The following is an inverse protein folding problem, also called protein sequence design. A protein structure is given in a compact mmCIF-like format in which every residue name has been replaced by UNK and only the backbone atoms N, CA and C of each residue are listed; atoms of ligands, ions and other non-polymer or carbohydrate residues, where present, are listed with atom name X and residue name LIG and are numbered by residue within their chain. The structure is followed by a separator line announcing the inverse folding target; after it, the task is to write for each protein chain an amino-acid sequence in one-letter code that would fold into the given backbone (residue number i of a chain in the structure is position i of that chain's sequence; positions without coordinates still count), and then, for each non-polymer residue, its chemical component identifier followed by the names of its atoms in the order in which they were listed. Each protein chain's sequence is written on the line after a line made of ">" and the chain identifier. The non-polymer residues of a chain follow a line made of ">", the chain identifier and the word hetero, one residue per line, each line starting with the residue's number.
data_IF_746161891070
#
_entry.id   IF_746161891070
#
_cell.length_a   1.000
_cell.length_b   1.000
_cell.length_c   1.000
_cell.angle_alpha   90.00
_cell.angle_beta   90.00
_cell.angle_gamma   90.00
#
_symmetry.space_group_name_H-M   'P 1'
#
loop_
_entity.id
_entity.type
_entity.pdbx_description
1 polymer ?
#
# COMPACT_ATOMS: atom_id res chain seq x y z
N UNK A 1 22.84 57.25 13.55
CA UNK A 1 23.27 55.83 12.76
C UNK A 1 23.66 55.30 13.80
N UNK A 2 23.18 53.79 13.39
CA UNK A 2 22.31 53.23 12.63
C UNK A 2 21.95 52.00 13.49
N UNK A 3 20.68 51.80 14.05
CA UNK A 3 19.48 50.64 14.16
C UNK A 3 20.30 49.49 13.62
N UNK A 4 20.92 48.68 14.45
CA UNK A 4 21.02 47.25 13.78
C UNK A 4 20.05 46.69 14.39
N UNK A 5 18.83 46.02 13.45
CA UNK A 5 17.72 45.64 13.49
C UNK A 5 17.92 44.04 13.34
N UNK A 6 18.51 43.34 14.15
CA UNK A 6 18.74 42.01 13.74
C UNK A 6 17.52 41.49 14.06
N UNK A 7 17.31 40.79 12.44
CA UNK A 7 15.84 40.39 11.69
C UNK A 7 16.11 38.82 12.94
N UNK A 8 14.41 38.53 13.49
CA UNK A 8 14.40 37.35 14.34
C UNK A 8 14.34 36.03 13.27
N UNK A 9 16.19 35.11 13.55
CA UNK A 9 16.12 34.09 13.12
C UNK A 9 14.87 33.14 13.38
N UNK A 10 14.23 32.73 11.60
CA UNK A 10 12.76 31.87 11.82
C UNK A 10 13.41 30.84 12.73
N UNK A 11 12.33 30.68 13.44
CA UNK A 11 12.60 29.11 14.15
C UNK A 11 12.34 28.19 13.67
N UNK A 12 13.37 26.91 13.09
CA UNK A 12 13.34 25.87 12.77
C UNK A 12 12.00 25.31 13.40
N UNK A 13 11.05 25.01 12.65
CA UNK A 13 9.99 24.22 13.42
C UNK A 13 10.90 23.00 14.01
N UNK A 14 10.56 22.47 15.20
CA UNK A 14 10.79 21.38 15.89
C UNK A 14 10.95 19.93 14.76
N UNK A 15 11.65 19.65 14.52
CA UNK A 15 11.48 18.61 13.53
C UNK A 15 11.60 17.22 14.26
N UNK A 16 10.82 15.98 13.54
CA UNK A 16 11.10 14.91 13.94
C UNK A 16 11.83 14.25 14.93
N UNK A 17 12.12 13.52 15.62
CA UNK A 17 13.51 12.56 16.31
C UNK A 17 13.39 12.17 15.70
N UNK A 18 14.81 11.95 14.61
CA UNK A 18 15.72 10.35 13.89
C UNK A 18 15.63 9.48 15.13
N UNK A 19 14.74 8.82 15.43
CA UNK A 19 15.18 7.26 16.30
C UNK A 19 15.00 5.84 15.42
N UNK A 20 14.61 5.84 14.27
CA UNK A 20 14.58 4.58 13.68
C UNK A 20 15.98 4.17 12.42
N UNK A 21 16.44 3.01 13.24
CA UNK A 21 17.09 2.73 12.26
C UNK A 21 17.33 1.87 11.20
N UNK A 22 18.64 1.43 10.86
CA UNK A 22 18.42 0.34 9.68
C UNK A 22 17.31 -0.62 9.93
N UNK A 23 17.92 -1.64 11.06
CA UNK A 23 16.79 -2.56 11.26
C UNK A 23 15.57 -2.53 11.26
N UNK A 24 15.31 -1.80 12.14
CA UNK A 24 13.83 -1.40 12.34
C UNK A 24 13.22 -0.95 10.89
N UNK A 25 13.47 -0.01 10.44
CA UNK A 25 13.09 0.36 9.30
C UNK A 25 13.33 -0.98 8.23
N UNK A 26 14.24 -1.77 8.25
CA UNK A 26 13.99 -2.85 6.86
C UNK A 26 12.66 -3.59 7.71
N UNK A 27 12.42 -3.97 9.38
CA UNK A 27 11.66 -4.80 9.76
C UNK A 27 10.02 -4.33 9.74
N UNK A 28 10.42 -3.00 9.59
CA UNK A 28 8.93 -2.38 9.26
C UNK A 28 8.75 -2.33 7.75
N UNK A 29 9.85 -2.39 7.00
CA UNK A 29 9.13 -2.74 5.28
C UNK A 29 8.81 -4.12 5.20
N UNK A 30 9.48 -4.71 5.71
CA UNK A 30 9.39 -6.08 5.96
C UNK A 30 7.67 -6.64 6.00
N UNK A 31 7.34 -6.26 7.20
CA UNK A 31 6.13 -6.01 8.15
C UNK A 31 4.97 -5.59 7.15
N UNK A 32 5.53 -4.87 6.44
CA UNK A 32 4.27 -3.76 5.65
C UNK A 32 4.07 -4.24 3.85
N UNK A 33 5.07 -4.85 3.62
CA UNK A 33 5.46 -5.48 2.03
C UNK A 33 4.94 -6.92 2.71
N UNK A 34 4.92 -7.78 3.40
CA UNK A 34 4.83 -8.94 3.89
C UNK A 34 3.57 -9.12 4.61
N UNK A 35 2.81 -8.88 3.77
CA UNK A 35 1.07 -8.25 3.85
C UNK A 35 0.30 -9.57 4.16
N UNK A 36 -1.36 -9.27 3.94
CA UNK A 36 -2.12 -9.98 3.33
C UNK A 36 -2.49 -10.52 1.92
N UNK A 37 -1.79 -9.83 1.00
CA UNK A 37 -1.84 -10.08 -0.47
C UNK A 37 -1.83 -11.46 -0.33
N UNK A 38 -0.14 -12.26 -0.41
CA UNK A 38 0.09 -13.46 0.02
C UNK A 38 -0.70 -14.18 0.46
N UNK A 39 -1.62 -13.99 1.18
CA UNK A 39 -2.76 -14.84 2.31
C UNK A 39 -3.60 -15.24 1.49
N UNK A 40 -4.18 -14.24 0.68
CA UNK A 40 -5.33 -13.81 -0.22
C UNK A 40 -5.70 -14.55 -1.19
N UNK A 41 -4.54 -14.07 -2.14
CA UNK A 41 -4.59 -14.02 -3.78
C UNK A 41 -3.78 -15.05 -4.69
N UNK A 42 -3.04 -16.12 -3.35
CA UNK A 42 -1.93 -17.20 -4.20
C UNK A 42 -3.56 -18.02 -4.82
N UNK A 43 -4.43 -18.34 -4.15
CA UNK A 43 -5.88 -18.80 -4.94
C UNK A 43 -6.34 -18.37 -6.49
N UNK A 44 -6.33 -16.87 -6.30
CA UNK A 44 -6.77 -16.24 -7.50
C UNK A 44 -5.64 -16.04 -8.79
N UNK A 45 -4.19 -15.84 -8.52
CA UNK A 45 -3.12 -16.58 -9.04
C UNK A 45 -3.07 -17.52 -9.87
N UNK A 46 -3.36 -18.85 -8.82
CA UNK A 46 -3.90 -20.11 -9.69
C UNK A 46 -4.93 -19.98 -10.58
N UNK A 47 -6.21 -19.65 -10.47
CA UNK A 47 -6.87 -19.28 -11.72
C UNK A 47 -6.35 -19.04 -12.89
N UNK A 48 -5.46 -18.32 -12.60
CA UNK A 48 -5.04 -17.80 -14.02
C UNK A 48 -3.57 -18.27 -14.55
N UNK A 49 -2.87 -18.94 -14.13
CA UNK A 49 -1.57 -19.81 -14.13
C UNK A 49 -1.34 -21.03 -14.09
N UNK A 50 -2.79 -21.37 -13.04
CA UNK A 50 -2.09 -23.22 -12.40
C UNK A 50 -1.09 -23.12 -11.60
N UNK A 51 -0.34 -23.78 -11.30
CA UNK A 51 0.63 -24.10 -10.74
C UNK A 51 2.34 -23.10 -10.65
N UNK A 52 2.26 -22.51 -11.41
CA UNK A 52 3.25 -21.55 -12.46
C UNK A 52 3.12 -20.35 -11.95
N UNK A 53 2.61 -19.86 -10.19
CA UNK A 53 2.39 -19.06 -9.66
C UNK A 53 4.05 -18.31 -9.40
N UNK A 54 5.01 -18.77 -9.32
CA UNK A 54 5.80 -18.31 -9.02
C UNK A 54 6.45 -17.37 -10.03
N UNK A 55 6.08 -17.53 -11.53
CA UNK A 55 6.91 -16.66 -12.74
C UNK A 55 5.84 -15.31 -12.35
N UNK A 56 4.62 -14.68 -12.19
CA UNK A 56 3.94 -13.69 -11.99
C UNK A 56 5.05 -13.00 -10.35
N UNK A 57 5.15 -13.88 -9.91
CA UNK A 57 5.54 -13.22 -8.63
C UNK A 57 6.95 -12.65 -9.14
N UNK A 58 7.78 -13.45 -9.58
CA UNK A 58 9.39 -12.61 -10.68
C UNK A 58 9.22 -11.26 -10.95
N UNK A 59 7.69 -11.11 -11.98
CA UNK A 59 7.63 -10.09 -12.77
C UNK A 59 7.21 -9.05 -12.11
N UNK A 60 6.29 -9.07 -10.91
CA UNK A 60 5.64 -8.07 -10.06
C UNK A 60 7.25 -7.84 -9.45
N UNK A 61 8.27 -9.13 -8.87
CA UNK A 61 9.05 -8.49 -8.11
C UNK A 61 10.23 -7.53 -9.29
N UNK A 62 9.98 -7.92 -10.43
CA UNK A 62 11.34 -7.30 -11.22
C UNK A 62 10.25 -5.12 -11.03
N UNK A 63 9.38 -5.22 -11.45
CA UNK A 63 8.26 -4.18 -11.26
C UNK A 63 8.84 -3.29 -10.25
N UNK A 64 8.23 -4.40 -8.61
CA UNK A 64 8.31 -3.77 -7.83
C UNK A 64 9.84 -2.93 -7.26
N UNK A 65 10.98 -3.62 -7.47
CA UNK A 65 12.74 -3.27 -7.71
C UNK A 65 13.18 -2.04 -8.25
N UNK A 66 12.44 -1.71 -9.42
CA UNK A 66 12.57 -0.83 -10.56
C UNK A 66 11.84 0.31 -9.76
N UNK A 67 10.08 0.14 -9.26
CA UNK A 67 10.04 1.23 -8.76
C UNK A 67 10.62 2.02 -7.49
N UNK A 68 10.71 0.47 -6.44
CA UNK A 68 11.58 0.56 -5.52
C UNK A 68 12.84 1.87 -5.51
N UNK A 69 13.77 1.65 -6.55
CA UNK A 69 14.60 2.31 -6.80
C UNK A 69 14.68 3.93 -7.03
N UNK A 70 13.47 4.66 -7.54
CA UNK A 70 13.07 5.83 -7.92
C UNK A 70 12.74 5.99 -6.51
N UNK A 71 11.87 5.81 -5.71
CA UNK A 71 11.58 5.95 -4.63
C UNK A 71 12.65 5.96 -3.65
N UNK A 72 13.56 5.15 -3.54
CA UNK A 72 15.14 5.29 -2.59
C UNK A 72 15.41 6.53 -3.29
N UNK A 73 15.59 7.17 -4.87
CA UNK A 73 16.42 8.70 -4.95
C UNK A 73 15.39 9.15 -4.44
N UNK A 74 13.85 9.68 -4.75
CA UNK A 74 13.00 10.72 -4.11
C UNK A 74 13.23 10.95 -2.92
N UNK A 75 13.15 9.50 -2.09
CA UNK A 75 13.18 10.42 -0.29
C UNK A 75 14.67 10.40 0.30
N UNK A 76 15.79 9.53 -0.48
CA UNK A 76 16.98 10.23 -0.01
C UNK A 76 17.26 11.93 -0.70
N UNK A 77 16.84 12.28 -1.87
CA UNK A 77 17.15 13.54 -2.16
C UNK A 77 16.06 14.52 -1.44
N UNK A 78 14.84 14.32 -0.80
CA UNK A 78 14.03 15.17 -0.34
C UNK A 78 13.30 14.45 1.14
N UNK A 79 14.24 13.96 1.92
CA UNK A 79 13.72 13.13 3.04
C UNK A 79 12.51 14.11 3.54
N UNK A 80 11.31 14.51 3.57
CA UNK A 80 10.49 14.76 4.52
C UNK A 80 9.11 13.91 3.88
N UNK A 81 7.96 13.99 4.72
CA UNK A 81 7.03 12.89 5.31
C UNK A 81 5.72 13.69 3.97
N UNK A 82 5.25 13.05 3.54
CA UNK A 82 4.51 13.80 2.26
C UNK A 82 4.17 12.60 1.23
N UNK A 83 5.19 11.63 0.94
CA UNK A 83 5.03 10.65 -0.11
C UNK A 83 5.01 10.93 -1.48
N UNK A 84 4.37 10.32 -2.29
CA UNK A 84 4.07 10.77 -3.91
C UNK A 84 3.46 11.97 -4.36
N UNK A 85 3.02 12.42 -3.86
CA UNK A 85 2.15 13.38 -3.88
C UNK A 85 2.83 14.84 -3.21
N UNK A 86 3.73 14.70 -2.60
CA UNK A 86 5.00 15.98 -2.38
C UNK A 86 6.12 15.65 -3.74
N UNK A 87 5.93 14.72 -4.23
CA UNK A 87 7.46 14.51 -5.47
C UNK A 87 6.80 15.19 -6.50
N UNK A 88 5.63 14.92 -7.08
CA UNK A 88 4.63 15.49 -7.60
C UNK A 88 5.19 16.58 -7.69
N UNK A 89 4.40 17.77 -6.59
CA UNK A 89 3.99 19.21 -6.30
C UNK A 89 5.88 19.42 -6.52
N UNK A 90 6.78 19.26 -5.77
CA UNK A 90 7.86 19.61 -6.47
C UNK A 90 8.59 20.01 -7.87
N UNK A 91 7.99 18.49 -8.72
CA UNK A 91 8.86 18.42 -9.93
C UNK A 91 7.88 19.05 -10.69
N UNK A 92 6.45 19.78 -11.07
CA UNK A 92 5.86 19.85 -11.84
C UNK A 92 5.30 21.25 -11.17
N UNK A 93 5.02 21.95 -9.92
CA UNK A 93 3.99 22.43 -9.27
C UNK A 93 2.98 22.95 -9.82
N UNK A 94 2.54 21.97 -9.91
CA UNK A 94 0.73 22.13 -10.51
C UNK A 94 -0.26 21.09 -9.32
N UNK A 95 -0.88 21.99 -8.70
CA UNK A 95 -1.55 21.56 -7.97
C UNK A 95 -2.85 20.55 -7.49
N UNK A 96 -3.17 20.83 -9.15
CA UNK A 96 -4.34 19.10 -9.25
C UNK A 96 -3.42 18.07 -9.62
N UNK A 97 -2.40 17.99 -10.35
CA UNK A 97 -1.67 17.07 -10.06
C UNK A 97 -0.99 16.33 -8.85
N UNK A 98 -0.61 17.35 -8.01
CA UNK A 98 -0.18 16.73 -6.43
C UNK A 98 -1.61 16.28 -5.55
N UNK A 99 -2.68 16.98 -5.57
CA UNK A 99 -4.11 16.65 -4.98
C UNK A 99 -4.37 14.97 -5.75
N UNK A 100 -4.43 14.67 -7.12
CA UNK A 100 -4.95 13.62 -7.73
C UNK A 100 -4.14 12.64 -7.37
N UNK A 101 -2.82 12.76 -7.25
CA UNK A 101 -1.47 11.86 -6.99
C UNK A 101 -2.22 11.48 -5.46
N UNK A 102 -2.12 12.39 -4.88
CA UNK A 102 -2.90 12.02 -3.31
C UNK A 102 -3.90 11.21 -3.12
N UNK A 103 -5.08 11.59 -3.78
CA UNK A 103 -6.07 11.41 -4.35
C UNK A 103 -6.45 9.90 -4.48
N UNK A 104 -5.35 9.61 -5.83
CA UNK A 104 -5.40 8.23 -6.18
C UNK A 104 -4.36 7.27 -5.07
N UNK A 105 -3.48 7.57 -3.93
CA UNK A 105 -3.33 6.78 -2.86
C UNK A 105 -4.15 6.92 -1.92
N UNK A 106 -4.76 7.28 -1.55
CA UNK A 106 -6.02 7.61 -0.47
C UNK A 106 -7.01 6.50 -0.88
N UNK A 107 -7.25 6.95 -2.56
CA UNK A 107 -8.28 5.44 -3.02
C UNK A 107 -7.87 4.06 -2.89
N UNK A 108 -6.28 4.20 -3.33
CA UNK A 108 -5.87 2.83 -3.54
C UNK A 108 -5.69 2.22 -2.05
N UNK A 109 -5.51 2.87 -1.10
CA UNK A 109 -5.94 2.68 0.70
C UNK A 109 -7.24 2.07 1.29
N UNK A 110 -7.98 3.15 0.19
CA UNK A 110 -9.31 2.32 0.73
C UNK A 110 -9.69 0.92 -0.24
N UNK A 111 -9.50 0.20 -1.31
CA UNK A 111 -9.60 -0.36 -1.80
C UNK A 111 -9.09 -1.74 -1.56
N UNK A 112 -8.18 -1.37 -0.99
CA UNK A 112 -6.93 -2.15 -0.13
C UNK A 112 -7.59 -2.82 1.21
N UNK A 113 -8.28 -2.17 1.77
CA UNK A 113 -8.62 -2.29 3.07
C UNK A 113 -10.33 -2.94 3.14
N UNK A 114 -10.84 -2.60 2.13
CA UNK A 114 -12.11 -3.20 1.24
C UNK A 114 -11.52 -4.94 1.13
N UNK A 115 -10.38 -4.98 0.54
CA UNK A 115 -9.99 -6.16 -0.30
C UNK A 115 -10.16 -7.31 0.88
N UNK A 116 -9.43 -6.71 1.97
CA UNK A 116 -8.33 -6.86 3.37
C UNK A 116 -10.24 -7.34 3.80
N UNK A 117 -11.04 -6.76 4.15
CA UNK A 117 -11.63 -6.84 5.26
C UNK A 117 -12.97 -8.03 4.50
N UNK A 118 -13.08 -8.33 2.94
CA UNK A 118 -13.65 -9.32 2.56
C UNK A 118 -12.64 -10.99 2.77
N UNK A 119 -11.34 -10.41 2.50
CA UNK A 119 -10.98 -11.67 2.91
C UNK A 119 -10.50 -12.10 4.19
N UNK A 120 -10.68 -11.25 5.27
CA UNK A 120 -10.59 -11.19 6.58
C UNK A 120 -12.16 -12.15 6.62
N UNK A 121 -13.52 -12.17 5.99
CA UNK A 121 -14.60 -12.93 6.27
C UNK A 121 -14.76 -14.03 5.59
N UNK A 122 -13.52 -14.22 4.79
CA UNK A 122 -13.97 -14.93 4.11
C UNK A 122 -13.13 -16.52 4.41
N UNK A 123 -12.58 -17.75 4.58
CA UNK A 123 -12.39 -19.04 5.15
C UNK A 123 -11.96 -18.69 6.14
N UNK A 124 -10.52 -17.64 6.08
CA UNK A 124 -9.96 -17.80 7.24
C UNK A 124 -11.01 -17.85 8.74
N UNK A 125 -12.24 -16.61 8.81
CA UNK A 125 -12.95 -16.30 9.69
C UNK A 125 -14.02 -17.70 9.88
N UNK A 126 -14.70 -17.96 8.36
CA UNK A 126 -15.48 -18.92 8.61
C UNK A 126 -14.79 -20.33 9.10
N UNK A 127 -13.58 -20.33 9.52
CA UNK A 127 -12.31 -21.93 9.79
C UNK A 127 -12.72 -21.52 11.74
N UNK A 128 -12.97 -20.59 12.33
CA UNK A 128 -13.61 -19.90 13.90
C UNK A 128 -15.16 -19.94 14.14
N UNK A 129 -15.65 -19.23 13.08
CA UNK A 129 -16.81 -18.96 13.15
C UNK A 129 -17.94 -18.87 11.66
N UNK A 130 -18.78 -19.95 11.95
CA UNK A 130 -19.29 -20.59 10.87
C UNK A 130 -21.16 -18.94 10.70
N UNK A 131 -20.49 -17.45 10.03
CA UNK A 131 -21.11 -16.15 9.84
C UNK A 131 -21.20 -15.67 8.78
N UNK A 132 -22.30 -15.34 7.59
CA UNK A 132 -21.68 -14.70 6.61
C UNK A 132 -20.83 -13.74 6.71
N UNK A 133 -20.30 -13.53 5.55
CA UNK A 133 -18.96 -12.71 4.79
C UNK A 133 -19.45 -11.55 5.51
N UNK A 134 -20.18 -10.84 4.71
CA UNK A 134 -20.93 -9.43 4.41
C UNK A 134 -21.02 -8.38 6.32
N UNK A 135 -21.96 -9.30 6.96
CA UNK A 135 -21.82 -8.61 8.28
C UNK A 135 -20.33 -8.93 9.01
N UNK A 136 -19.42 -9.67 8.72
CA UNK A 136 -17.93 -9.89 9.50
C UNK A 136 -17.08 -8.95 8.92
N UNK A 137 -17.46 -8.49 7.10
CA UNK A 137 -16.61 -7.44 7.03
C UNK A 137 -16.94 -6.30 7.05
N UNK A 138 -17.93 -5.84 7.71
CA UNK A 138 -18.43 -4.38 8.01
C UNK A 138 -18.06 -4.35 9.42
N UNK A 139 -18.51 -5.48 9.91
CA UNK A 139 -18.16 -5.22 11.69
C UNK A 139 -16.62 -5.40 11.82
N UNK A 140 -16.02 -5.43 11.14
CA UNK A 140 -13.93 -5.51 11.32
C UNK A 140 -14.17 -4.18 10.86
N UNK A 141 -14.40 -3.76 9.71
CA UNK A 141 -14.16 -2.15 9.20
C UNK A 141 -14.31 -1.30 10.63
N UNK A 142 -15.80 -1.72 11.31
CA UNK A 142 -16.00 -0.99 12.39
C UNK A 142 -15.17 -0.77 13.70
N UNK A 143 -14.62 -2.60 14.11
CA UNK A 143 -13.51 -2.38 14.80
C UNK A 143 -12.37 -1.58 14.73
N UNK A 144 -11.72 -1.43 13.33
CA UNK A 144 -10.68 -0.88 13.02
C UNK A 144 -11.12 0.40 12.79
N UNK A 145 -12.20 0.73 12.64
CA UNK A 145 -12.30 2.32 12.57
C UNK A 145 -12.21 2.80 13.87
N UNK A 146 -12.79 2.42 15.45
CA UNK A 146 -12.88 2.49 16.11
C UNK A 146 -10.98 2.65 16.80
N UNK A 147 -10.64 1.59 16.60
CA UNK A 147 -8.87 1.89 16.98
C UNK A 147 -8.34 2.85 15.87
N UNK A 148 -8.42 3.33 14.89
CA UNK A 148 -7.92 3.93 14.33
C UNK A 148 -8.62 5.65 15.04
N UNK A 149 -9.96 5.90 15.22
CA UNK A 149 -10.42 6.93 16.26
C UNK A 149 -9.45 6.92 17.45
N UNK A 150 -9.46 5.65 17.96
CA UNK A 150 -8.78 5.90 19.49
C UNK A 150 -7.36 6.63 19.43
N UNK A 151 -6.88 6.31 17.87
CA UNK A 151 -5.84 6.61 17.80
C UNK A 151 -4.45 6.05 17.58
N UNK A 152 -3.64 5.69 16.88
CA UNK A 152 -2.90 4.95 16.52
C UNK A 152 -1.52 5.48 17.58
N UNK A 153 -1.56 5.63 18.59
CA UNK A 153 -0.63 6.34 19.47
C UNK A 153 0.33 5.28 20.10
N UNK A 154 -0.40 3.88 19.76
CA UNK A 154 0.69 2.80 20.20
C UNK A 154 1.39 2.33 19.05
N UNK A 155 2.73 3.09 19.26
CA UNK A 155 3.94 2.72 18.77
C UNK A 155 3.96 1.41 17.93
N UNK A 156 5.16 2.12 16.80
CA UNK A 156 6.17 1.17 15.78
C UNK A 156 5.95 -0.27 16.66
N UNK A 157 6.22 -0.48 17.91
CA UNK A 157 6.07 -2.09 18.76
C UNK A 157 4.73 -3.03 18.83
N UNK A 158 3.49 -2.00 18.39
CA UNK A 158 2.39 -2.50 18.04
C UNK A 158 2.33 -3.15 16.91
N UNK A 159 2.91 -2.69 15.63
CA UNK A 159 2.84 -3.00 14.80
C UNK A 159 4.02 -4.04 14.32
N UNK A 160 5.65 -4.01 15.25
CA UNK A 160 6.17 -4.70 15.14
C UNK A 160 5.43 -6.09 15.48
N UNK A 161 5.35 -6.54 16.88
CA UNK A 161 4.35 -7.36 16.95
C UNK A 161 3.59 -8.27 16.23
N UNK A 162 2.82 -7.52 15.58
CA UNK A 162 2.10 -7.73 14.41
C UNK A 162 1.97 -8.76 12.90
N UNK A 163 3.45 -7.69 12.85
CA UNK A 163 4.06 -8.24 11.59
C UNK A 163 5.55 -9.65 11.97
N UNK A 164 6.05 -9.86 13.50
CA UNK A 164 6.21 -11.14 13.37
C UNK A 164 5.16 -12.32 13.57
N UNK A 165 4.62 -11.69 14.22
CA UNK A 165 2.98 -12.91 13.93
C UNK A 165 2.76 -13.14 12.61
N UNK A 166 2.50 -12.46 11.52
CA UNK A 166 2.54 -12.76 9.91
C UNK A 166 3.54 -13.05 9.78
N UNK A 167 4.97 -12.66 9.81
CA UNK A 167 6.01 -13.31 9.28
C UNK A 167 6.37 -14.89 10.05
N UNK A 168 5.82 -15.37 10.89
CA UNK A 168 5.83 -16.80 11.86
C UNK A 168 4.78 -17.36 11.03
N UNK A 169 3.31 -16.73 10.54
CA UNK A 169 2.85 -17.88 9.85
C UNK A 169 2.82 -18.45 8.45
N UNK A 170 3.46 -17.21 7.41
CA UNK A 170 4.39 -17.42 6.23
C UNK A 170 5.38 -18.42 6.56
N UNK A 171 6.39 -18.61 7.35
CA UNK A 171 7.86 -19.09 7.99
C UNK A 171 6.74 -20.07 7.89
N UNK A 172 5.60 -21.09 9.08
CA UNK A 172 5.05 -21.59 9.20
C UNK A 172 4.88 -22.85 7.64
N UNK A 173 4.12 -22.10 6.97
CA UNK A 173 3.67 -22.51 5.64
C UNK A 173 4.82 -23.31 4.71
N UNK A 174 5.77 -22.38 4.78
CA UNK A 174 6.74 -22.87 4.13
C UNK A 174 7.66 -24.06 4.44
N UNK A 175 7.87 -24.01 6.21
CA UNK A 175 8.20 -24.77 6.52
C UNK A 175 7.12 -26.24 6.77
N UNK A 176 5.98 -25.82 6.34
CA UNK A 176 5.06 -27.21 6.16
C UNK A 176 5.13 -28.14 4.39
N UNK A 177 5.29 -27.04 3.98
CA UNK A 177 5.84 -27.18 2.48
C UNK A 177 7.23 -27.96 2.54
N UNK A 178 8.02 -27.90 2.80
CA UNK A 178 8.92 -28.23 3.19
C UNK A 178 9.27 -30.09 3.12
N UNK A 179 8.36 -29.80 4.76
CA UNK A 179 7.72 -31.18 5.62
C UNK A 179 7.59 -31.63 4.75
N UNK A 180 6.15 -31.56 3.35
CA UNK A 180 5.25 -32.80 2.80
C UNK A 180 6.56 -32.89 1.54
N UNK A 181 7.10 -32.63 0.78
CA UNK A 181 8.38 -32.64 -0.01
C UNK A 181 9.25 -33.58 0.41
N UNK A 182 9.78 -33.07 1.77
CA UNK A 182 11.22 -34.22 2.45
C UNK A 182 10.24 -35.31 2.92
N UNK A 183 8.63 -35.68 2.94
CA UNK A 183 8.56 -37.00 3.24
C UNK A 183 8.25 -37.60 1.98
N UNK A 184 8.72 -36.86 0.76
CA UNK A 184 8.28 -37.89 -0.09
C UNK A 184 6.47 -37.71 -0.77
N UNK A 185 5.91 -36.93 -0.05
CA UNK A 185 4.11 -36.26 0.01
C UNK A 185 4.14 -35.44 -1.32
N UNK A 186 3.11 -34.68 -1.47
CA UNK A 186 3.07 -33.86 -2.50
C UNK A 186 3.06 -33.88 -4.05
N UNK A 187 3.51 -32.71 -5.22
CA UNK A 187 3.71 -33.28 -6.28
C UNK A 187 4.16 -31.83 -7.08
N UNK A 188 5.95 -32.51 -6.98
CA UNK A 188 6.46 -31.43 -7.67
C UNK A 188 6.59 -31.08 -8.87
N UNK A 189 5.82 -31.71 -9.81
CA UNK A 189 5.70 -31.30 -11.12
C UNK A 189 4.22 -30.68 -11.37
N UNK A 190 3.94 -30.17 -10.41
CA UNK A 190 2.66 -28.80 -10.61
C UNK A 190 3.28 -27.67 -10.75
N UNK A 191 4.65 -27.42 -10.47
CA UNK A 191 5.16 -26.26 -10.18
C UNK A 191 5.42 -25.71 -11.87
N UNK A 192 5.04 -26.38 -12.79
CA UNK A 192 5.39 -26.26 -14.18
C UNK A 192 4.10 -26.49 -15.20
N UNK A 193 3.02 -27.04 -14.27
CA UNK A 193 1.35 -27.32 -14.81
C UNK A 193 0.49 -25.56 -14.93
N UNK A 194 0.62 -25.24 -16.52
CA UNK A 194 -0.20 -24.21 -16.89
C UNK A 194 -1.71 -24.19 -16.34
N UNK A 195 -2.66 -23.28 -16.05
CA UNK A 195 -3.77 -23.27 -16.45
C UNK A 195 -4.30 -23.69 -17.87
N UNK A 196 -5.06 -24.70 -17.64
CA UNK A 196 -6.28 -25.28 -19.14
C UNK A 196 -6.59 -23.92 -19.35
N UNK A 197 -6.35 -23.98 -20.91
CA UNK A 197 -7.15 -22.45 -21.74
C UNK A 197 -6.26 -21.04 -21.73
N UNK A 198 -5.55 -20.75 -20.52
CA UNK A 198 -4.91 -19.43 -21.03
C UNK A 198 -3.27 -19.91 -21.51
N UNK A 199 -2.74 -18.88 -22.34
CA UNK A 199 -1.57 -18.91 -22.80
C UNK A 199 -0.70 -18.57 -21.88
N UNK A 200 0.36 -19.47 -21.46
CA UNK A 200 1.65 -19.16 -20.51
C UNK A 200 1.88 -17.72 -19.93
N UNK A 201 2.75 -17.27 -22.06
CA UNK A 201 2.98 -15.83 -21.10
C UNK A 201 1.89 -15.06 -21.19
N UNK A 202 0.24 -15.20 -21.36
CA UNK A 202 -0.67 -14.06 -21.17
C UNK A 202 -1.45 -14.10 -19.73
N UNK A 203 -1.54 -15.56 -19.51
CA UNK A 203 -1.36 -15.61 -17.74
C UNK A 203 -0.59 -15.41 -16.96
N UNK A 204 0.61 -15.50 -17.28
CA UNK A 204 1.76 -15.11 -16.59
C UNK A 204 1.64 -13.48 -15.80
N UNK A 205 1.37 -12.38 -17.10
CA UNK A 205 0.82 -11.06 -17.46
C UNK A 205 0.09 -10.59 -16.52
N UNK A 206 -0.97 -11.49 -16.73
CA UNK A 206 -2.22 -11.10 -16.00
C UNK A 206 -2.09 -11.41 -14.36
N UNK A 207 -1.93 -12.55 -14.24
CA UNK A 207 -1.67 -12.98 -12.72
C UNK A 207 -0.60 -12.08 -12.25
N UNK A 208 0.35 -11.22 -12.99
CA UNK A 208 1.44 -10.56 -12.48
C UNK A 208 1.14 -9.29 -12.09
N UNK A 209 -0.13 -8.94 -11.85
CA UNK A 209 -1.29 -7.63 -11.94
C UNK A 209 -1.33 -7.92 -10.23
N UNK A 210 -2.13 -8.60 -10.13
CA UNK A 210 -2.32 -9.66 -8.36
C UNK A 210 -1.33 -9.79 -7.83
N UNK A 211 -0.45 -10.58 -8.38
CA UNK A 211 0.89 -10.60 -7.73
C UNK A 211 1.57 -9.30 -7.07
N UNK A 212 1.73 -8.43 -7.68
CA UNK A 212 1.91 -6.66 -7.26
C UNK A 212 1.33 -6.17 -6.60
N UNK A 213 -0.08 -6.72 -6.13
CA UNK A 213 -0.22 -6.44 -5.10
C UNK A 213 0.27 -7.00 -3.77
N UNK A 214 1.08 -7.75 -3.71
CA UNK A 214 1.38 -8.74 -2.40
C UNK A 214 2.92 -7.64 -2.15
N UNK A 215 2.77 -7.05 -3.42
CA UNK A 215 4.31 -6.43 -3.05
C UNK A 215 4.30 -5.07 -3.08
N UNK A 216 2.79 -4.24 -2.42
CA UNK A 216 2.65 -2.88 -1.59
C UNK A 216 2.97 -3.37 -0.33
N UNK A 217 3.26 -1.73 -0.09
CA UNK A 217 3.79 -1.15 1.86
C UNK A 217 4.87 -0.44 1.57
N UNK A 218 5.58 -1.19 0.72
CA UNK A 218 7.46 -0.62 0.75
C UNK A 218 7.37 0.81 0.66
N UNK A 219 6.38 1.63 0.13
CA UNK A 219 6.01 3.48 0.19
C UNK A 219 5.21 3.75 1.23
N UNK A 220 4.81 3.50 2.54
CA UNK A 220 4.30 3.67 3.16
C UNK A 220 5.70 3.96 4.34
N UNK A 221 6.59 3.34 4.32
CA UNK A 221 8.11 3.58 4.58
C UNK A 221 8.38 5.17 4.16
N UNK A 222 7.98 5.59 3.01
CA UNK A 222 8.79 7.27 2.39
C UNK A 222 7.83 8.04 3.96
N UNK A 223 6.55 7.56 4.43
CA UNK A 223 6.11 8.51 5.62
C UNK A 223 7.26 8.65 6.85
N UNK A 224 8.18 7.52 7.10
CA UNK A 224 8.97 7.75 8.40
C UNK A 224 10.42 8.20 8.21
N UNK A 225 10.40 8.94 6.29
CA UNK A 225 11.83 8.89 6.26
C UNK A 225 12.45 10.25 7.13
N UNK A 226 11.54 10.97 7.64
CA UNK A 226 11.98 11.84 8.82
C UNK A 226 12.69 11.34 9.66
N UNK A 227 12.32 10.56 10.32
CA UNK A 227 12.81 9.68 11.79
C UNK A 227 13.80 8.65 11.73
N UNK A 228 14.41 8.24 10.04
CA UNK A 228 15.33 7.46 9.64
C UNK A 228 16.84 8.15 9.68
N UNK A 229 17.64 7.69 11.13
CA UNK A 229 19.27 7.82 11.14
C UNK A 229 19.60 7.83 10.23
N UNK A 230 20.30 8.38 9.31
CA UNK A 230 21.56 8.77 8.11
C UNK A 230 20.38 7.92 6.45
N UNK A 231 19.35 8.50 6.56
CA UNK A 231 18.61 8.39 5.32
C UNK A 231 19.28 7.55 3.75
N UNK A 232 20.13 8.52 3.63
CA UNK A 232 20.96 8.47 2.79
C UNK A 232 21.52 6.84 2.19
N UNK A 233 21.73 6.18 3.10
CA UNK A 233 22.22 5.14 3.19
C UNK A 233 21.59 3.75 4.13
N UNK A 234 21.14 4.13 5.09
CA UNK A 234 19.84 3.37 5.39
C UNK A 234 18.94 3.27 4.94
N UNK A 235 18.25 3.90 3.91
CA UNK A 235 16.52 3.34 3.32
C UNK A 235 16.76 3.06 2.39
N UNK A 236 18.18 2.93 1.45
CA UNK A 236 17.85 1.91 -0.05
C UNK A 236 18.16 0.48 0.58
N UNK A 237 19.17 0.28 1.67
CA UNK A 237 19.48 -0.92 2.30
C UNK A 237 18.18 -1.71 2.91
N UNK A 238 17.50 -1.20 3.81
CA UNK A 238 16.30 -1.36 4.21
C UNK A 238 15.12 -1.89 3.54
N UNK A 239 14.97 -1.05 2.40
CA UNK A 239 13.99 -0.97 1.10
C UNK A 239 14.12 -2.51 0.40
N UNK A 240 15.95 -2.70 -0.62
CA UNK A 240 15.71 -3.65 -1.38
C UNK A 240 15.92 -4.80 -0.65
N UNK A 241 16.79 -4.84 0.68
CA UNK A 241 16.17 -5.63 1.31
C UNK A 241 15.37 -6.61 1.85
N UNK A 242 13.99 -5.52 1.98
CA UNK A 242 13.00 -5.99 2.43
C UNK A 242 12.20 -6.50 1.35
N UNK A 243 12.12 -5.98 0.31
CA UNK A 243 11.90 -6.47 -1.03
C UNK A 243 12.40 -7.89 -1.33
N UNK A 244 13.34 -8.03 -2.05
CA UNK A 244 14.19 -9.67 -1.89
C UNK A 244 13.81 -10.60 -0.66
N UNK A 245 13.72 -9.83 0.30
CA UNK A 245 13.46 -10.75 1.31
C UNK A 245 11.87 -11.61 1.28
N UNK A 246 11.20 -10.57 1.36
CA UNK A 246 9.46 -10.74 0.49
C UNK A 246 9.29 -11.51 -0.78
N UNK A 247 10.37 -11.32 -1.21
CA UNK A 247 10.17 -11.84 -2.79
C UNK A 247 10.53 -13.39 -2.64
N UNK A 248 11.63 -13.81 -1.51
CA UNK A 248 12.17 -14.91 -0.90
C UNK A 248 10.97 -15.67 -0.44
N UNK A 249 10.16 -15.06 0.25
CA UNK A 249 9.06 -15.50 1.04
C UNK A 249 8.35 -15.93 -0.27
N UNK A 250 7.46 -15.40 -0.49
CA UNK A 250 6.45 -15.09 -1.53
C UNK A 250 6.97 -16.17 -2.51
N UNK A 251 7.88 -16.54 -3.44
CA UNK A 251 8.38 -17.58 -4.04
C UNK A 251 8.60 -18.98 -3.34
N UNK A 252 8.44 -18.98 -2.14
CA UNK A 252 8.50 -20.25 -1.51
C UNK A 252 7.30 -20.51 -1.27
N UNK A 253 6.68 -20.05 -0.76
CA UNK A 253 5.18 -20.18 -0.34
C UNK A 253 4.59 -20.26 -2.11
N UNK A 254 4.37 -19.80 -2.53
CA UNK A 254 3.94 -20.01 -4.08
C UNK A 254 4.39 -21.44 -4.53
N UNK A 255 5.22 -22.24 -4.30
CA UNK A 255 5.83 -23.18 -4.96
C UNK A 255 5.13 -24.15 -3.92
N UNK A 256 5.44 -23.94 -2.89
CA UNK A 256 5.13 -25.09 -1.59
C UNK A 256 4.18 -24.69 -1.57
N UNK A 257 2.74 -23.99 -1.68
CA UNK A 257 1.58 -24.39 -1.47
C UNK A 257 1.13 -24.92 -3.09
N UNK A 258 1.53 -25.03 -4.58
CA UNK A 258 1.16 -25.75 -5.22
C UNK A 258 1.80 -27.01 -4.88
N UNK A 259 3.10 -27.38 -4.41
CA UNK A 259 3.60 -28.65 -4.20
C UNK A 259 2.44 -29.43 -3.13
N UNK A 260 2.03 -28.91 -2.44
CA UNK A 260 0.93 -29.38 -0.99
C UNK A 260 -0.15 -29.67 -2.09
N UNK A 261 -0.58 -28.68 -2.53
CA UNK A 261 -2.30 -28.81 -3.19
C UNK A 261 -2.44 -28.64 -4.15
N UNK A 262 -3.29 -29.26 -5.12
CA UNK A 262 -3.45 -28.73 -6.34
C UNK A 262 -4.34 -27.47 -6.70
N UNK A 263 -3.72 -26.77 -7.77
CA UNK A 263 -4.06 -25.47 -8.12
C UNK A 263 -5.56 -25.78 -8.30
N UNK A 264 -6.17 -26.30 -9.39
CA UNK A 264 -8.12 -26.31 -9.18
C UNK A 264 -8.12 -25.75 -7.73
N UNK A 265 -7.73 -26.57 -6.55
CA UNK A 265 -8.56 -26.59 -5.50
C UNK A 265 -7.94 -25.01 -5.18
N UNK A 266 -6.77 -24.57 -5.05
CA UNK A 266 -6.45 -23.27 -4.78
C UNK A 266 -7.14 -22.12 -5.03
N UNK A 267 -7.46 -22.18 -6.77
CA UNK A 267 -8.59 -21.08 -7.50
C UNK A 267 -9.70 -21.39 -6.79
N UNK A 268 -10.07 -21.69 -5.99
CA UNK A 268 -11.51 -21.56 -5.39
C UNK A 268 -11.82 -21.22 -3.96
N UNK A 269 -10.17 -21.12 -3.30
CA UNK A 269 -10.47 -20.81 -1.97
C UNK A 269 -10.11 -19.49 -1.66
N UNK A 270 -11.16 -18.86 -1.02
CA UNK A 270 -10.65 -17.22 -0.32
C UNK A 270 -9.65 -17.66 0.82
N UNK A 271 -9.15 -18.80 1.49
CA UNK A 271 -8.32 -18.96 2.52
C UNK A 271 -7.27 -19.92 1.79
N UNK A 272 -6.13 -19.63 0.78
CA UNK A 272 -5.61 -20.74 -0.21
C UNK A 272 -4.98 -21.14 1.33
N UNK A 273 -3.91 -20.67 1.93
CA UNK A 273 -2.84 -20.82 2.46
C UNK A 273 -3.34 -21.58 3.83
N UNK A 274 -4.46 -21.29 4.44
CA UNK A 274 -5.59 -22.13 5.09
C UNK A 274 -4.99 -23.52 4.50
N UNK A 275 -5.45 -23.44 3.32
CA UNK A 275 -5.96 -24.84 2.42
C UNK A 275 -4.89 -25.76 2.60
N UNK A 276 -3.53 -25.17 2.53
CA UNK A 276 -2.24 -25.75 2.48
C UNK A 276 -2.10 -26.67 3.84
N UNK A 277 -2.02 -25.71 4.70
CA UNK A 277 -2.34 -26.14 6.23
C UNK A 277 -2.94 -27.39 6.11
N UNK A 278 -4.02 -27.27 6.21
CA UNK A 278 -5.09 -28.31 6.16
C UNK A 278 -5.07 -29.33 5.53
N UNK A 279 -4.59 -29.65 4.02
CA UNK A 279 -4.54 -30.52 3.05
C UNK A 279 -2.87 -31.14 3.19
N UNK A 280 -2.40 -30.83 4.13
CA UNK A 280 -0.61 -30.80 4.38
C UNK A 280 -0.34 -32.38 5.44
N UNK A 281 -1.71 -32.82 5.96
CA UNK A 281 -1.59 -33.99 7.13
C UNK A 281 -0.96 -33.99 7.90
N UNK A 282 -0.32 -32.57 8.41
CA UNK A 282 0.31 -32.11 9.71
C UNK A 282 -0.41 -32.35 10.66
N UNK A 283 -0.30 -32.74 12.37
CA UNK A 283 -0.57 -31.96 13.28
C UNK A 283 -1.03 -30.29 13.82
N UNK A 284 -1.13 -29.70 12.74
CA UNK A 284 -1.09 -28.11 12.81
C UNK A 284 -2.59 -27.93 12.87
N UNK A 285 -3.33 -27.50 13.89
CA UNK A 285 -4.97 -27.05 14.06
C UNK A 285 -5.14 -25.97 12.79
N UNK A 286 -6.26 -26.12 11.69
CA UNK A 286 -6.27 -25.49 10.68
C UNK A 286 -6.88 -23.86 11.66
N UNK A 287 -7.67 -23.89 13.08
CA UNK A 287 -8.22 -22.39 13.87
C UNK A 287 -7.02 -21.78 14.11
N UNK A 288 -6.31 -22.34 14.29
CA UNK A 288 -4.63 -21.61 15.07
C UNK A 288 -4.18 -21.06 13.82
N UNK A 289 -3.47 -21.35 12.54
CA UNK A 289 -3.42 -21.08 11.27
C UNK A 289 -4.19 -19.95 10.88
N UNK A 290 -5.36 -19.96 10.79
CA UNK A 290 -6.72 -18.64 10.73
C UNK A 290 -6.18 -17.71 11.66
N UNK A 291 -6.20 -18.04 12.79
CA UNK A 291 -6.00 -16.56 13.86
C UNK A 291 -4.84 -16.02 13.01
N UNK A 292 -3.58 -16.77 12.96
CA UNK A 292 -2.46 -15.68 12.66
C UNK A 292 -2.44 -14.75 11.28
N UNK A 293 -3.28 -15.49 10.51
CA UNK A 293 -3.92 -15.17 9.04
C UNK A 293 -4.71 -13.90 9.29
N UNK A 294 -5.77 -13.87 10.17
CA UNK A 294 -6.61 -12.98 10.42
C UNK A 294 -6.14 -11.66 11.27
N UNK A 295 -4.45 -11.77 11.65
CA UNK A 295 -4.21 -10.68 12.94
C UNK A 295 -3.16 -10.35 12.30
N UNK A 296 -2.96 -10.96 10.71
CA UNK A 296 -1.73 -10.13 9.50
C UNK A 296 -2.85 -9.22 8.37
N UNK A 297 -3.94 -10.14 8.54
CA UNK A 297 -5.44 -9.25 7.93
C UNK A 297 -5.24 -7.89 8.17
N UNK A 298 -5.87 -8.17 9.64
CA UNK A 298 -5.91 -7.12 10.33
C UNK A 298 -5.12 -6.07 10.26
N UNK A 299 -3.96 -6.40 10.57
CA UNK A 299 -2.72 -5.39 10.76
C UNK A 299 -2.47 -4.32 9.35
N UNK A 300 -2.87 -5.11 8.68
CA UNK A 300 -2.47 -4.89 6.91
C UNK A 300 -4.18 -3.53 6.84
N UNK A 301 -5.26 -4.73 6.86
CA UNK A 301 -5.78 -3.46 6.80
C UNK A 301 -6.44 -2.05 7.64
N UNK A 302 -5.80 -2.09 9.30
CA UNK A 302 -5.17 -1.26 9.84
C UNK A 302 -4.33 -0.16 9.63
N UNK A 303 -3.37 -0.55 8.92
CA UNK A 303 -2.52 0.29 8.02
C UNK A 303 -3.03 0.87 6.84
N UNK A 304 -4.25 0.58 6.51
CA UNK A 304 -4.15 1.24 4.71
C UNK A 304 -5.24 1.76 5.10
N UNK A 305 -6.13 1.94 6.38
CA UNK A 305 -6.97 2.82 6.83
C UNK A 305 -6.50 4.07 7.38
N UNK A 306 -5.04 3.92 8.17
CA UNK A 306 -4.79 4.51 8.85
C UNK A 306 -4.01 5.60 7.78
N UNK A 307 -3.07 5.00 6.88
CA UNK A 307 -2.54 5.98 5.82
C UNK A 307 -3.82 7.11 4.96
N UNK A 308 -4.66 5.74 4.40
CA UNK A 308 -5.99 7.03 3.70
C UNK A 308 -6.20 8.09 4.47
N UNK A 309 -6.72 7.74 5.73
CA UNK A 309 -7.50 8.88 6.38
C UNK A 309 -6.45 9.84 6.89
N UNK A 310 -5.26 9.40 6.74
CA UNK A 310 -4.24 10.62 6.47
C UNK A 310 -3.37 11.42 5.94
N UNK A 311 -4.08 11.03 4.80
CA UNK A 311 -3.76 11.73 3.40
C UNK A 311 -4.61 12.17 3.25
N UNK A 312 -6.09 12.16 3.23
CA UNK A 312 -7.23 12.84 3.27
C UNK A 312 -6.81 13.57 3.87
N UNK A 313 -6.66 14.09 5.87
CA UNK A 313 -6.31 15.06 6.28
C UNK A 313 -5.46 15.76 5.86
N UNK A 314 -3.89 15.15 5.26
CA UNK A 314 -2.96 15.99 4.41
C UNK A 314 -3.46 17.37 3.83
N UNK A 315 -4.22 16.23 2.38
CA UNK A 315 -4.88 17.10 1.51
C UNK A 315 -5.58 18.02 1.70
N UNK A 316 -6.59 17.93 2.78
CA UNK A 316 -7.07 19.31 3.62
C UNK A 316 -6.68 20.53 4.36
N UNK A 317 -5.36 19.74 4.66
CA UNK A 317 -4.56 21.28 5.81
C UNK A 317 -3.63 21.84 4.73
N UNK A 318 -3.55 21.34 3.34
CA UNK A 318 -3.12 21.82 2.17
C UNK A 318 -3.97 22.85 1.16
N UNK A 319 -5.45 22.96 1.68
CA UNK A 319 -6.53 23.61 1.21
C UNK A 319 -6.95 23.10 -0.68
N UNK A 320 -6.36 21.60 -0.56
CA UNK A 320 -6.75 20.57 -1.68
C UNK A 320 -8.26 20.18 -1.60
N UNK A 321 -8.62 19.34 -0.62
CA UNK A 321 -9.73 19.15 -0.53
C UNK A 321 -10.49 19.89 0.81
N UNK A 322 -12.20 19.29 0.47
CA UNK A 322 -12.80 20.48 1.42
C UNK A 322 -12.57 20.33 3.20
N UNK A 323 -12.91 21.63 3.91
CA UNK A 323 -12.23 22.30 5.06
C UNK A 323 -13.14 20.98 6.06
N UNK A 324 -14.10 19.96 5.52
CA UNK A 324 -14.28 19.16 6.28
C UNK A 324 -13.67 17.46 7.33
N UNK A 325 -12.83 17.19 6.02
CA UNK A 325 -11.74 16.83 5.96
C UNK A 325 -10.13 16.65 7.22
N UNK A 326 -10.16 18.44 7.53
CA UNK A 326 -9.53 18.88 8.33
C UNK A 326 -9.63 18.74 9.72
N UNK A 327 -11.18 18.31 10.43
CA UNK A 327 -11.56 18.41 11.39
C UNK A 327 -10.71 17.24 12.03
N UNK A 328 -10.06 17.50 13.72
CA UNK A 328 -9.68 16.43 14.27
C UNK A 328 -10.38 16.85 15.90
N UNK A 329 -10.33 15.42 16.42
CA UNK A 329 -10.77 15.31 17.92
C UNK A 329 -9.95 16.27 18.83
N UNK A 330 -10.98 16.85 19.35
CA UNK A 330 -9.97 17.60 20.74
C UNK A 330 -8.99 16.97 21.58
N UNK A 331 -9.50 16.05 22.36
CA UNK A 331 -8.39 15.73 22.87
C UNK A 331 -7.31 14.63 21.99
N UNK A 332 -7.64 14.11 21.43
CA UNK A 332 -6.79 12.55 20.56
C UNK A 332 -5.82 13.04 19.09
N UNK A 333 -6.27 14.41 18.96
CA UNK A 333 -5.80 14.82 17.77
C UNK A 333 -5.99 13.88 16.38
N UNK A 334 -7.01 13.37 16.47
CA UNK A 334 -7.24 12.46 15.31
C UNK A 334 -7.94 13.18 14.13
N UNK A 335 -8.12 12.74 13.10
CA UNK A 335 -8.89 13.29 12.03
C UNK A 335 -10.31 12.42 11.73
N UNK A 336 -10.73 12.62 12.45
CA UNK A 336 -12.09 11.36 12.58
C UNK A 336 -13.15 11.57 11.50
N UNK A 337 -13.61 12.91 10.79
CA UNK A 337 -14.03 13.41 9.63
C UNK A 337 -13.85 12.16 8.88
N UNK A 338 -12.00 12.52 8.23
CA UNK A 338 -11.24 11.39 7.53
C UNK A 338 -12.00 9.61 7.64
N UNK A 339 -11.43 9.80 9.06
CA UNK A 339 -11.94 8.24 9.21
C UNK A 339 -12.82 7.63 9.00
N UNK A 340 -14.06 8.66 9.42
CA UNK A 340 -15.48 8.05 9.20
C UNK A 340 -15.95 7.82 7.47
N UNK A 341 -15.02 9.00 6.64
CA UNK A 341 -15.81 8.88 5.20
C UNK A 341 -14.90 7.75 5.15
N UNK A 342 -13.42 7.54 5.08
CA UNK A 342 -12.60 6.25 4.46
C UNK A 342 -13.51 4.81 4.74
N UNK A 343 -13.86 5.23 6.44
CA UNK A 343 -14.62 3.76 6.59
C UNK A 343 -15.87 3.57 6.35
N UNK A 344 -16.76 4.38 5.65
CA UNK A 344 -18.01 4.45 5.06
C UNK A 344 -17.40 3.73 3.53
N UNK A 345 -16.94 4.71 2.87
CA UNK A 345 -16.30 4.14 1.44
C UNK A 345 -15.64 2.63 0.99
N UNK A 346 -14.76 2.49 2.35
CA UNK A 346 -14.52 0.70 2.33
C UNK A 346 -15.74 -0.06 2.60
N UNK A 347 -16.60 0.27 3.59
CA UNK A 347 -17.92 -0.65 3.99
C UNK A 347 -18.43 -0.57 2.65
N UNK A 348 -18.65 0.53 1.85
CA UNK A 348 -19.65 0.29 0.55
C UNK A 348 -18.80 -0.79 -0.64
N UNK A 349 -17.20 -0.32 -0.50
CA UNK A 349 -16.85 -1.39 -1.34
C UNK A 349 -16.74 -2.73 -0.81
N UNK A 350 -16.33 -3.13 0.36
CA UNK A 350 -16.64 -4.56 0.69
C UNK A 350 -18.04 -5.20 0.35
N UNK A 351 -19.35 -4.42 0.18
CA UNK A 351 -20.42 -5.20 -0.40
C UNK A 351 -20.44 -5.38 -1.87
N UNK A 352 -19.66 -4.04 -2.57
CA UNK A 352 -19.92 -4.18 -3.95
C UNK A 352 -18.87 -4.89 -4.74
N UNK A 353 -17.69 -4.89 -3.99
CA UNK A 353 -16.93 -5.46 -5.10
C UNK A 353 -16.03 -6.84 -4.16
N UNK A 354 -15.34 -7.60 -5.21
CA UNK A 354 -14.49 -9.03 -4.69
C UNK A 354 -13.19 -8.49 -4.42
N UNK A 355 -12.67 -9.62 -3.86
CA UNK A 355 -11.58 -10.10 -3.40
C UNK A 355 -10.41 -9.16 -4.49
N UNK A 356 -10.47 -10.05 -5.83
CA UNK A 356 -9.73 -9.92 -6.85
C UNK A 356 -9.86 -7.96 -7.76
N UNK A 357 -11.45 -8.37 -7.90
CA UNK A 357 -11.47 -6.90 -8.61
C UNK A 357 -11.09 -5.79 -8.01
N UNK A 358 -11.32 -5.75 -6.11
CA UNK A 358 -10.46 -4.91 -5.23
C UNK A 358 -8.63 -4.62 -5.41
N UNK A 359 -8.23 -5.75 -5.63
CA UNK A 359 -6.97 -5.86 -5.36
C UNK A 359 -6.39 -5.29 -7.31
N UNK A 360 -6.46 -5.72 -8.23
CA UNK A 360 -6.42 -5.37 -9.16
C UNK A 360 -6.78 -3.31 -9.45
N UNK A 361 -7.83 -2.95 -9.08
CA UNK A 361 -8.22 -1.55 -8.76
C UNK A 361 -7.21 -0.95 -8.19
N UNK A 362 -6.85 -1.47 -6.69
CA UNK A 362 -5.90 -0.78 -6.11
C UNK A 362 -4.17 -0.84 -6.98
N UNK A 363 -3.91 -1.80 -7.25
CA UNK A 363 -2.21 -2.24 -8.40
C UNK A 363 -3.24 -1.44 -9.69
N UNK A 364 -3.82 -0.91 -10.28
CA UNK A 364 -4.00 -0.09 -11.38
C UNK A 364 -3.72 1.36 -10.72
N UNK A 365 -4.74 1.94 -9.54
CA UNK A 365 -4.80 3.43 -8.75
C UNK A 365 -2.80 3.37 -8.26
N UNK A 366 -2.42 2.83 -7.98
CA UNK A 366 -1.01 2.72 -7.69
C UNK A 366 0.26 2.58 -8.71
N UNK A 367 0.01 1.85 -9.67
CA UNK A 367 0.64 1.90 -10.84
C UNK A 367 0.30 3.28 -11.58
N UNK A 368 -0.73 4.36 -11.61
CA UNK A 368 -0.84 5.36 -11.62
C UNK A 368 0.30 6.83 -11.03
N UNK A 369 0.11 6.45 -9.66
CA UNK A 369 0.67 6.62 -8.29
C UNK A 369 2.87 7.00 -8.80
N UNK A 370 2.68 5.61 -8.88
CA UNK A 370 3.89 4.62 -9.63
C UNK A 370 4.40 5.52 -10.73
N UNK A 371 3.52 5.62 -11.98
CA UNK A 371 4.28 6.38 -13.31
C UNK A 371 4.52 8.00 -12.93
N UNK A 372 3.69 8.39 -12.01
CA UNK A 372 4.35 9.90 -11.70
C UNK A 372 5.42 10.48 -10.51
N UNK A 373 5.61 9.13 -10.02
CA UNK A 373 6.23 9.27 -9.25
C UNK A 373 8.17 9.05 -10.14
N UNK A 374 7.49 7.88 -11.04
CA UNK A 374 8.80 7.62 -11.83
C UNK A 374 8.98 8.97 -13.11
N UNK A 375 8.15 9.46 -13.37
CA UNK A 375 8.86 10.98 -13.98
C UNK A 375 9.01 11.81 -13.32
N UNK A 376 8.39 11.80 -11.88
CA UNK A 376 8.92 12.96 -11.17
C UNK A 376 10.60 13.15 -10.90
N UNK A 377 10.95 11.60 -10.26
CA UNK A 377 12.31 11.46 -10.81
C UNK A 377 13.44 11.86 -11.66
N UNK A 378 12.76 11.70 -13.04
CA UNK A 378 13.63 11.82 -14.22
C UNK A 378 13.48 13.55 -14.48
N UNK A 379 12.41 14.04 -13.94
CA UNK A 379 12.71 15.79 -14.00
C UNK A 379 13.30 16.42 -12.83
N UNK A 380 12.99 15.86 -11.72
CA UNK A 380 13.77 16.65 -10.54
C UNK A 380 15.24 15.72 -10.13
N UNK A 381 15.88 15.01 -11.54
CA UNK A 381 17.63 14.37 -11.42
C UNK A 381 18.26 15.94 -11.65
N UNK A 382 17.58 17.06 -12.36
CA UNK A 382 18.29 18.09 -12.99
C UNK A 382 18.83 19.18 -11.33
N UNK A 383 17.72 18.99 -10.48
CA UNK A 383 18.02 19.35 -9.42
C UNK A 383 19.29 19.05 -8.68
N UNK A 384 20.02 19.99 -8.10
CA UNK A 384 21.09 19.93 -7.14
C UNK A 384 21.05 20.13 -5.33
N UNK A 385 21.10 18.64 -4.91
CA UNK A 385 20.93 19.01 -3.68
C UNK A 385 22.44 18.84 -2.96
N UNK A 386 22.89 19.66 -1.77
CA UNK A 386 24.29 19.65 -1.44
C UNK A 386 24.45 18.30 -0.46
N UNK A 387 23.54 17.51 -0.07
CA UNK A 387 23.99 16.24 0.67
C UNK A 387 24.03 14.82 -0.12
N UNK A 388 24.42 13.86 0.55
CA UNK A 388 24.37 12.96 -0.31
C UNK A 388 23.42 12.30 -0.24
N UNK A 389 23.04 11.59 -1.47
CA UNK A 389 21.70 10.98 -1.48
C UNK A 389 21.84 10.04 -2.47
N UNK A 390 20.79 8.61 -2.35
CA UNK A 390 21.15 7.65 -3.54
C UNK A 390 20.03 8.05 -4.65
N UNK A 391 21.04 7.38 -5.68
CA UNK A 391 21.18 7.85 -7.12
C UNK A 391 20.92 6.57 -8.04
N UNK A 392 19.70 6.55 -8.97
CA UNK A 392 20.00 5.39 -9.63
C UNK A 392 19.78 6.52 -10.85
N UNK A 393 20.63 5.05 -11.86
CA UNK A 393 20.86 5.05 -13.54
C UNK A 393 19.77 5.33 -13.91
N UNK A 394 19.21 6.72 -15.34
CA UNK A 394 18.18 7.22 -15.80
C UNK A 394 17.32 5.73 -16.12
N UNK A 395 18.20 5.02 -16.86
CA UNK A 395 17.28 3.40 -16.89
C UNK A 395 16.50 3.25 -16.48
N UNK A 396 16.53 3.37 -14.77
CA UNK A 396 15.87 2.52 -13.99
C UNK A 396 14.52 3.30 -13.89
N UNK A 397 14.02 4.62 -13.66
CA UNK A 397 13.01 5.15 -13.80
C UNK A 397 11.80 4.61 -15.41
N UNK A 398 12.61 4.62 -16.39
CA UNK A 398 12.46 4.51 -17.92
C UNK A 398 12.02 2.64 -17.39
N UNK A 399 12.59 1.76 -17.99
CA UNK A 399 12.25 0.72 -17.20
C UNK A 399 11.43 0.66 -16.69
N UNK A 400 10.95 1.54 -15.81
CA UNK A 400 10.04 1.51 -14.32
C UNK A 400 8.38 1.54 -14.97
N UNK A 401 8.62 3.11 -15.64
CA UNK A 401 7.69 3.33 -16.65
C UNK A 401 6.87 2.60 -17.70
N UNK A 402 8.45 1.63 -18.38
CA UNK A 402 7.68 0.79 -19.70
C UNK A 402 6.85 -0.29 -18.91
N UNK A 403 7.57 -0.58 -17.38
CA UNK A 403 7.04 -1.87 -17.25
C UNK A 403 5.20 -1.56 -16.67
N UNK A 404 5.05 -0.54 -15.63
CA UNK A 404 4.03 0.03 -15.39
C UNK A 404 2.97 0.16 -16.16
N UNK A 405 3.33 0.75 -17.67
CA UNK A 405 2.60 0.95 -18.80
C UNK A 405 1.95 -0.63 -19.40
N UNK A 406 3.21 -2.02 -19.43
CA UNK A 406 2.72 -2.41 -19.52
C UNK A 406 1.69 -3.23 -18.76
N UNK A 407 2.11 -3.92 -17.56
CA UNK A 407 1.15 -3.92 -16.83
C UNK A 407 -0.54 -3.12 -16.89
N UNK A 408 -0.44 -2.01 -16.98
CA UNK A 408 -2.13 -1.25 -16.87
C UNK A 408 -2.59 -1.87 -18.40
N UNK A 409 -1.76 -1.97 -19.52
CA UNK A 409 -2.60 -2.58 -20.78
C UNK A 409 -3.38 -3.78 -20.64
N UNK A 410 -2.71 -4.58 -19.49
CA UNK A 410 -3.45 -6.13 -18.61
C UNK A 410 -4.58 -5.84 -18.02
N UNK A 411 -5.22 -4.44 -17.51
CA UNK A 411 -6.10 -4.58 -16.93
C UNK A 411 -7.27 -4.74 -16.96
N UNK A 412 -7.96 -5.23 -17.01
CA UNK A 412 -9.40 -5.40 -17.22
C UNK A 412 -10.16 -3.97 -17.72
N UNK A 413 -11.61 -3.80 -18.23
CA UNK A 413 -12.71 -2.87 -19.22
C UNK A 413 -13.05 -2.70 -17.62
N UNK A 414 -13.64 -3.50 -16.66
CA UNK A 414 -14.04 -3.07 -15.21
C UNK A 414 -13.37 -2.32 -14.66
N UNK A 415 -11.91 -2.21 -14.08
CA UNK A 415 -11.06 -2.13 -13.31
C UNK A 415 -10.65 -0.69 -13.99
N UNK A 416 -10.06 0.11 -15.18
CA UNK A 416 -10.35 0.52 -15.88
C UNK A 416 -11.78 1.63 -15.61
N UNK A 417 -12.74 1.44 -15.84
CA UNK A 417 -13.95 1.98 -15.35
C UNK A 417 -14.03 2.52 -14.02
N UNK A 418 -13.90 1.47 -12.97
CA UNK A 418 -13.72 1.87 -11.71
C UNK A 418 -12.84 2.98 -11.50
N UNK A 419 -11.38 2.80 -12.19
CA UNK A 419 -10.74 4.05 -11.90
C UNK A 419 -11.13 4.91 -12.34
N UNK A 420 -11.47 5.35 -13.38
CA UNK A 420 -12.42 6.56 -13.91
C UNK A 420 -13.07 7.23 -13.00
N UNK A 421 -13.91 5.68 -12.69
CA UNK A 421 -15.02 6.63 -11.48
C UNK A 421 -14.18 7.34 -10.24
N UNK A 422 -13.05 6.97 -9.36
CA UNK A 422 -12.12 7.50 -8.71
C UNK A 422 -11.41 8.54 -9.71
N UNK A 423 -10.96 8.77 -10.88
CA UNK A 423 -10.36 10.06 -11.16
C UNK A 423 -11.82 11.00 -11.06
N UNK A 424 -12.85 10.51 -11.77
CA UNK A 424 -13.75 11.59 -11.84
C UNK A 424 -14.04 12.19 -10.11
N UNK A 425 -14.32 11.41 -9.44
CA UNK A 425 -14.95 12.07 -8.11
C UNK A 425 -13.72 12.89 -7.44
N UNK A 426 -12.69 12.39 -7.89
CA UNK A 426 -11.35 13.52 -7.22
C UNK A 426 -11.50 14.58 -7.81
N UNK A 427 -11.76 14.34 -9.39
CA UNK A 427 -11.76 15.50 -9.90
C UNK A 427 -13.20 16.96 -9.42
N UNK A 428 -13.96 16.30 -8.95
CA UNK A 428 -15.36 16.82 -8.46
C UNK A 428 -15.09 17.78 -7.27
N UNK A 429 -14.16 16.89 -6.23
CA UNK A 429 -13.85 17.24 -5.31
C UNK A 429 -12.38 18.28 -5.11
N UNK A 430 -11.73 18.35 -5.97
CA UNK A 430 -10.79 19.50 -6.42
C UNK A 430 -11.64 20.41 -6.62
N UNK A 431 -12.15 20.48 -7.84
CA UNK A 431 -13.37 21.68 -8.30
C UNK A 431 -13.86 22.42 -6.74
N UNK A 432 -14.61 21.52 -6.02
CA UNK A 432 -15.69 21.78 -4.70
C UNK A 432 -14.41 22.34 -4.14
N UNK A 433 -13.61 21.68 -3.37
CA UNK A 433 -12.99 22.55 -2.59
C UNK A 433 -12.10 23.77 -3.41
N UNK A 434 -11.62 23.74 -4.45
CA UNK A 434 -11.75 25.16 -4.96
C UNK A 434 -12.59 26.20 -4.86
N UNK A 435 -13.54 25.95 -5.26
CA UNK A 435 -14.75 26.88 -5.22
C UNK A 435 -15.15 27.34 -3.71
N UNK A 436 -15.56 26.39 -2.84
CA UNK A 436 -15.38 26.84 -1.04
C UNK A 436 -14.14 27.49 -0.62
N UNK A 437 -12.89 27.82 -0.76
CA UNK A 437 -11.77 28.83 -0.99
C UNK A 437 -11.80 29.77 -1.77
N UNK A 438 -12.37 29.70 -3.10
CA UNK A 438 -12.59 31.34 -4.09
C UNK A 438 -13.77 31.75 -2.71
N UNK A 439 -14.58 31.66 -2.52
CA UNK A 439 -15.77 31.87 -1.43
C UNK A 439 -15.49 32.46 -0.31
N UNK A 440 -14.22 31.95 0.56
CA UNK A 440 -13.86 31.86 1.67
C UNK A 440 -13.14 33.24 1.86
N UNK A 441 -12.21 33.34 0.31
CA UNK A 441 -11.09 34.38 0.68
C UNK A 441 -12.26 35.53 0.07
N UNK A 442 -12.72 35.40 -0.89
CA UNK A 442 -13.79 36.81 -1.15
C UNK A 442 -14.45 37.35 -0.16
N UNK A 443 -15.13 36.51 0.63
CA UNK A 443 -15.87 36.73 2.33
C UNK A 443 -14.60 37.30 3.39
N UNK A 444 -13.23 36.71 3.11
CA UNK A 444 -12.37 37.59 4.20
C UNK A 444 -11.73 38.80 3.74
N UNK A 445 -12.31 39.08 1.97
CA UNK A 445 -11.36 40.50 1.83
C UNK A 445 -12.29 41.05 1.89
N UNK A 446 -13.98 40.95 1.64
CA UNK A 446 -14.52 41.79 1.67
C UNK A 446 -14.77 42.23 3.45
N UNK A 447 -14.52 41.44 4.17
CA UNK A 447 -14.50 41.78 5.56
C UNK A 447 -13.25 42.75 5.94
N UNK A 448 -11.80 42.47 5.32
CA UNK A 448 -10.96 43.08 6.10
C UNK A 448 -9.86 43.84 4.79
N UNK A 449 -10.87 44.28 3.46
CA UNK A 449 -10.19 44.92 2.53
C UNK A 449 -8.83 44.35 1.97
N UNK A 450 -7.97 42.99 2.07
CA UNK A 450 -6.81 42.68 1.86
C UNK A 450 -6.88 41.77 0.51
N UNK A 451 -6.54 41.60 -0.39
CA UNK A 451 -6.32 41.24 -1.71
C UNK A 451 -5.44 39.77 -1.00
N UNK A 452 -5.94 38.38 -1.18
CA UNK A 452 -5.87 37.45 -0.42
C UNK A 452 -4.47 36.98 -1.64
N UNK A 453 -3.23 36.41 -1.19
CA UNK A 453 -2.28 35.60 -1.08
C UNK A 453 -2.50 34.34 -1.41
N UNK A 454 -2.36 33.64 -2.55
CA UNK A 454 -2.28 32.24 -2.81
C UNK A 454 -0.90 31.30 -2.21
N UNK A 455 -1.62 31.17 -0.72
CA UNK A 455 -0.35 29.79 -0.21
C UNK A 455 -0.60 28.66 -1.18
N UNK A 456 0.54 28.46 -1.70
CA UNK A 456 0.81 27.44 -2.41
C UNK A 456 1.49 26.28 -0.82
N UNK A 457 1.84 25.11 -1.03
CA UNK A 457 2.68 23.62 -0.22
C UNK A 457 3.99 24.28 -0.16
N UNK A 458 4.49 25.94 0.15
CA UNK A 458 5.49 26.27 0.75
C UNK A 458 5.46 26.20 1.82
N UNK A 459 5.86 25.33 3.14
CA UNK A 459 6.64 25.27 3.92
C UNK A 459 6.74 23.96 4.90
#
# INVERSE_FOLDING_TARGET
>A
MTNDTSAPLAQEKPGLKRAVGTWLLFAFIVGDTLGAGIYTLVGTMATDVGGVIWLPLLIALVVALLTAGTYAELITKYPHAGGAARYVDKAFGIPFLSFLVGFLMMASGITTAAALANAFAGDYFSALFDIPPIPVAIGFILVLTLINLRGVKESLATNMVASMIEVSGLVLVIVIAAIVFGSGGGEPSRIFEFAPDVAPLQGAFAASIIAFFSFLGFEAAANMAEEVKNPSRSYPRALFGAILTAAVVYLLIAIGAVIVVEPSKLATSSGPLLEVVTASGLAVPGWLFSLIALVAIANGALLFMVMASRVAYGLAESGLMPHAFGKVLPKRRTPWVSIVVVAGVTMLLTVVGDISTLAETTVLLLLLVFLTANVSVLVLKKDKVEHDHFSVPRIVPILAIIASIVLLTQQTGLVWLATAGYVVVGAILFFVARFSRRRGDRKIAARTGAIPTVKGFRD
#
